data_IF_353115807758
#
_entry.id   IF_353115807758
#
_cell.length_a   1.000
_cell.length_b   1.000
_cell.length_c   1.000
_cell.angle_alpha   90.00
_cell.angle_beta   90.00
_cell.angle_gamma   90.00
#
_symmetry.space_group_name_H-M   'P 1'
#
loop_
_entity.id
_entity.type
_entity.pdbx_description
1 polymer ?
#
# COMPACT_ATOMS: atom_id res chain seq x y z
N UNK A 1 3.17 19.81 -9.25
CA UNK A 1 2.81 18.64 -8.85
C UNK A 1 3.05 17.83 -7.05
N UNK A 2 1.72 17.76 -7.00
CA UNK A 2 1.67 16.97 -5.27
C UNK A 2 2.14 15.31 -5.56
N UNK A 3 2.82 15.40 -4.65
CA UNK A 3 3.74 13.92 -4.83
C UNK A 3 2.45 12.84 -3.74
N UNK A 4 2.32 13.34 -3.14
CA UNK A 4 1.26 13.05 -1.77
C UNK A 4 -0.70 13.12 -1.91
N UNK A 5 -1.32 12.59 -1.64
CA UNK A 5 -2.55 13.34 -2.24
C UNK A 5 -3.36 11.95 -0.74
N UNK A 6 -4.16 12.51 -0.10
CA UNK A 6 -4.41 11.80 0.96
C UNK A 6 -6.41 12.06 1.32
N UNK A 7 -7.19 11.05 1.26
CA UNK A 7 -8.51 11.27 2.06
C UNK A 7 -8.45 10.94 3.31
N UNK A 8 -9.74 11.53 4.02
CA UNK A 8 -9.81 11.32 5.11
C UNK A 8 -10.09 9.71 5.54
N UNK A 9 -10.11 9.20 7.11
CA UNK A 9 -10.24 7.72 7.13
C UNK A 9 -11.67 8.03 7.22
N UNK A 10 -12.41 6.81 6.57
CA UNK A 10 -13.77 6.82 5.92
C UNK A 10 -14.18 5.59 6.32
N UNK A 11 -15.43 4.87 7.17
CA UNK A 11 -16.18 3.57 7.25
C UNK A 11 -17.06 3.35 6.23
N UNK A 12 -17.35 4.31 5.36
CA UNK A 12 -18.89 4.54 4.50
C UNK A 12 -18.40 4.78 3.03
N UNK A 13 -19.44 4.52 2.23
CA UNK A 13 -19.30 5.04 0.85
C UNK A 13 -18.70 6.32 0.49
N UNK A 14 -18.63 7.25 1.62
CA UNK A 14 -17.99 8.52 1.37
C UNK A 14 -16.56 8.76 1.07
N UNK A 15 -15.96 7.38 1.31
CA UNK A 15 -14.41 7.13 0.56
C UNK A 15 -14.43 7.29 -0.80
N UNK A 16 -15.77 6.87 -1.53
CA UNK A 16 -15.42 6.61 -3.38
C UNK A 16 -15.88 8.10 -3.39
N UNK A 17 -16.20 8.94 -3.09
CA UNK A 17 -16.64 10.68 -3.65
C UNK A 17 -14.89 10.99 -3.30
N UNK A 18 -14.47 10.88 -2.09
CA UNK A 18 -13.40 11.13 -1.86
C UNK A 18 -12.44 11.27 -2.79
N UNK A 19 -12.17 9.68 -3.22
CA UNK A 19 -11.27 8.86 -4.30
C UNK A 19 -11.21 9.29 -5.55
N UNK A 20 -12.78 9.80 -5.80
CA UNK A 20 -13.26 10.71 -7.37
C UNK A 20 -12.43 12.16 -7.26
N UNK A 21 -12.06 12.48 -6.33
CA UNK A 21 -11.36 13.51 -5.99
C UNK A 21 -9.17 13.71 -5.90
N UNK A 22 -9.35 12.48 -6.39
CA UNK A 22 -7.81 12.46 -6.24
C UNK A 22 -7.45 12.85 -8.21
N UNK A 23 -6.29 13.52 -8.11
CA UNK A 23 -5.69 14.26 -9.10
C UNK A 23 -5.32 12.62 -9.44
N UNK A 24 -5.79 12.08 -10.90
CA UNK A 24 -4.57 10.82 -11.38
C UNK A 24 -3.94 11.41 -12.40
N UNK A 25 -2.50 11.39 -12.56
CA UNK A 25 -1.16 11.71 -13.06
C UNK A 25 -1.64 10.94 -14.38
N UNK A 26 -2.00 11.55 -15.62
CA UNK A 26 -2.28 10.94 -16.93
C UNK A 26 -0.64 10.68 -17.44
N UNK A 27 0.70 11.09 -16.77
CA UNK A 27 1.78 10.73 -17.34
C UNK A 27 2.66 10.59 -16.29
N UNK A 28 3.35 9.45 -16.32
CA UNK A 28 4.20 8.70 -15.07
C UNK A 28 5.60 9.85 -14.85
N UNK A 29 5.86 9.95 -13.50
CA UNK A 29 7.39 10.49 -13.30
C UNK A 29 8.39 9.81 -14.36
N UNK A 30 9.27 10.28 -14.84
CA UNK A 30 10.63 10.28 -15.48
C UNK A 30 11.63 9.36 -14.59
N UNK A 31 11.36 9.17 -13.44
CA UNK A 31 11.95 8.04 -12.45
C UNK A 31 11.76 7.20 -12.61
N UNK A 32 12.45 6.25 -11.99
CA UNK A 32 12.56 4.53 -11.92
C UNK A 32 12.12 3.66 -10.65
N UNK A 33 11.31 4.74 -9.74
CA UNK A 33 10.95 4.49 -8.88
C UNK A 33 10.24 5.36 -7.99
N UNK A 34 8.56 5.03 -7.92
CA UNK A 34 7.77 5.11 -7.17
C UNK A 34 8.05 5.35 -5.73
N UNK A 35 7.51 6.81 -4.86
CA UNK A 35 7.23 7.31 -3.94
C UNK A 35 6.82 6.43 -2.65
N UNK A 36 6.87 4.88 -2.95
CA UNK A 36 6.38 4.17 -2.17
C UNK A 36 6.64 4.59 -0.08
N UNK A 37 7.78 4.95 -0.10
CA UNK A 37 8.11 5.07 1.17
C UNK A 37 7.65 6.33 2.04
N UNK A 38 7.17 7.85 1.23
CA UNK A 38 6.64 9.01 1.58
C UNK A 38 5.38 8.25 2.54
N UNK A 39 4.39 7.42 1.85
CA UNK A 39 2.92 6.65 1.81
C UNK A 39 3.29 6.05 3.50
N UNK A 40 4.26 5.34 3.83
CA UNK A 40 5.22 4.77 5.20
C UNK A 40 5.33 5.86 6.20
N UNK A 41 6.07 6.61 5.90
CA UNK A 41 6.47 7.56 6.88
C UNK A 41 5.04 8.72 7.06
N UNK A 42 4.09 9.38 6.55
CA UNK A 42 3.21 9.61 6.42
C UNK A 42 2.33 8.48 7.24
N UNK A 43 2.13 7.32 7.14
CA UNK A 43 1.28 6.53 7.97
C UNK A 43 1.78 6.04 8.84
N UNK A 44 3.13 6.25 9.31
CA UNK A 44 3.78 5.92 10.71
C UNK A 44 3.51 7.29 11.71
N UNK A 45 3.77 8.58 11.06
CA UNK A 45 4.00 9.66 12.27
C UNK A 45 2.73 10.62 11.98
N UNK A 46 1.79 10.45 11.13
CA UNK A 46 0.57 11.52 10.34
C UNK A 46 -0.22 10.95 10.85
N UNK A 47 -0.48 9.68 10.98
CA UNK A 47 -1.69 9.11 11.43
C UNK A 47 -2.07 8.44 12.73
N UNK A 48 -3.61 8.66 12.70
CA UNK A 48 -4.08 7.90 14.22
C UNK A 48 -5.03 7.02 13.54
N UNK A 49 -4.73 6.04 14.27
CA UNK A 49 -6.28 5.04 13.69
C UNK A 49 -6.59 4.10 14.93
N UNK A 50 -8.14 4.09 15.16
CA UNK A 50 -9.20 3.92 16.39
C UNK A 50 -8.71 2.53 16.49
N UNK A 51 -8.30 1.44 15.31
CA UNK A 51 -8.02 0.06 15.82
C UNK A 51 -6.67 -0.09 16.49
N UNK A 52 -5.85 0.44 16.60
CA UNK A 52 -4.55 0.80 17.13
C UNK A 52 -4.51 1.34 18.81
N UNK A 53 -5.12 2.25 18.84
CA UNK A 53 -5.19 3.53 19.57
C UNK A 53 -6.19 2.85 20.59
N UNK A 54 -7.33 1.87 20.37
CA UNK A 54 -8.25 2.12 21.48
C UNK A 54 -8.68 -0.09 21.59
N UNK A 55 -8.21 -0.33 20.32
CA UNK A 55 -8.03 -2.17 20.91
C UNK A 55 -6.88 -2.46 20.99
N UNK A 56 -6.14 -1.83 20.56
CA UNK A 56 -4.28 -2.63 20.34
C UNK A 56 -4.14 -3.53 19.05
N UNK A 57 -4.92 -3.17 18.11
CA UNK A 57 -5.18 -3.98 16.76
C UNK A 57 -4.27 -3.40 15.62
N UNK A 58 -3.34 -3.33 15.11
CA UNK A 58 -2.76 -3.54 14.08
C UNK A 58 -3.89 -3.16 12.36
N UNK A 59 -3.65 -1.67 12.17
CA UNK A 59 -4.12 -1.64 10.67
C UNK A 59 -3.71 -2.55 9.62
N UNK A 60 -3.91 -2.28 8.14
CA UNK A 60 -3.33 -2.73 7.11
C UNK A 60 -3.12 -1.42 6.10
N UNK A 61 -1.97 -1.88 6.08
CA UNK A 61 -1.44 -0.88 4.58
C UNK A 61 -0.97 -1.52 3.55
N UNK A 62 -1.80 -1.23 2.58
CA UNK A 62 -1.30 -1.81 0.98
C UNK A 62 -0.92 -0.47 0.43
N UNK A 63 0.59 -1.00 -0.30
CA UNK A 63 1.01 -0.07 -1.71
C UNK A 63 1.23 -0.71 -2.62
N UNK A 64 0.13 -0.19 -3.76
CA UNK A 64 0.17 -0.70 -5.34
C UNK A 64 0.97 -0.33 -6.06
N UNK A 65 1.90 -0.96 -7.20
CA UNK A 65 2.71 -0.52 -8.20
C UNK A 65 3.21 -1.80 -8.96
N UNK A 66 4.07 -1.21 -9.98
CA UNK A 66 4.53 -1.97 -10.57
C UNK A 66 6.12 -1.88 -10.40
N UNK A 67 6.69 -0.70 -10.08
CA UNK A 67 7.87 -0.19 -9.54
C UNK A 67 8.61 -1.16 -8.69
N UNK A 68 10.20 -0.84 -8.09
CA UNK A 68 11.05 -1.55 -7.49
C UNK A 68 10.92 -1.05 -6.07
N UNK A 69 11.21 -1.43 -5.18
CA UNK A 69 10.99 -0.44 -3.74
C UNK A 69 12.27 0.65 -4.07
N UNK A 70 11.62 1.54 -3.08
CA UNK A 70 13.20 2.91 -3.15
C UNK A 70 13.68 2.43 -1.89
N UNK A 71 15.41 2.55 -2.02
CA UNK A 71 16.46 2.60 -1.00
C UNK A 71 16.23 2.89 0.16
N UNK A 72 15.79 3.98 0.09
CA UNK A 72 15.41 5.40 1.05
C UNK A 72 14.13 6.00 0.17
N UNK A 73 14.21 7.35 1.63
CA UNK A 73 13.16 8.57 1.64
C UNK A 73 14.30 9.41 2.27
N UNK A 74 14.08 10.49 0.96
CA UNK A 74 15.42 11.73 1.77
C UNK A 74 14.83 12.58 2.79
N UNK A 75 15.49 13.08 3.50
CA UNK A 75 14.83 14.26 4.27
C UNK A 75 14.64 15.58 3.28
N UNK A 76 15.19 15.75 2.62
CA UNK A 76 14.39 16.89 2.35
C UNK A 76 13.20 17.06 1.27
N UNK A 77 12.94 15.34 1.16
CA UNK A 77 11.95 15.05 0.28
C UNK A 77 10.31 15.09 1.47
N UNK A 78 10.69 14.62 2.84
CA UNK A 78 9.57 14.80 3.93
C UNK A 78 9.50 16.44 4.07
N UNK A 79 10.50 17.16 4.38
CA UNK A 79 10.23 18.64 4.66
C UNK A 79 9.77 19.59 3.06
N UNK A 80 9.67 19.04 1.89
CA UNK A 80 9.22 19.73 0.97
C UNK A 80 7.50 19.19 0.89
N UNK A 81 7.54 17.76 1.10
CA UNK A 81 6.18 17.42 0.57
C UNK A 81 5.16 17.39 2.00
N UNK A 82 5.77 16.86 2.81
CA UNK A 82 4.41 16.95 4.25
C UNK A 82 4.77 18.59 4.96
N UNK A 83 6.21 19.20 4.79
CA UNK A 83 5.89 20.38 5.67
C UNK A 83 6.72 20.12 7.10
N UNK A 84 7.42 18.93 7.13
CA UNK A 84 7.97 18.50 8.04
C UNK A 84 9.14 19.72 8.77
N UNK A 85 9.99 19.82 10.13
CA UNK A 85 11.03 20.17 10.17
C UNK A 85 11.83 19.34 9.11
N UNK A 86 13.52 19.96 9.12
CA UNK A 86 14.40 19.23 8.12
C UNK A 86 14.44 18.07 8.88
N UNK A 87 14.42 17.25 8.35
CA UNK A 87 14.74 15.46 8.61
C UNK A 87 16.35 14.82 8.20
N UNK A 88 16.63 14.25 8.19
CA UNK A 88 17.48 12.34 8.03
C UNK A 88 17.24 12.09 7.04
N UNK A 89 17.87 11.36 6.00
CA UNK A 89 17.31 10.46 5.17
C UNK A 89 16.73 9.19 5.77
N UNK A 90 15.93 8.18 5.81
CA UNK A 90 15.28 7.11 6.20
C UNK A 90 15.11 6.27 5.10
N UNK A 91 16.23 4.76 5.52
CA UNK A 91 16.47 3.62 4.76
C UNK A 91 15.15 3.17 5.16
N UNK A 92 14.62 2.50 3.44
CA UNK A 92 13.19 1.73 3.49
C UNK A 92 13.23 0.54 4.45
N UNK A 93 14.00 0.08 5.06
CA UNK A 93 14.45 -1.07 6.46
C UNK A 93 13.36 -0.17 7.80
N UNK A 94 14.34 1.16 7.70
CA UNK A 94 13.79 1.54 8.93
C UNK A 94 12.56 2.16 8.88
N UNK A 95 11.87 2.54 7.45
CA UNK A 95 10.62 2.90 7.52
C UNK A 95 9.63 2.01 7.95
N UNK A 96 9.82 0.80 7.12
CA UNK A 96 9.13 -0.59 7.35
C UNK A 96 8.66 -0.84 8.58
N UNK A 97 9.88 -0.90 9.66
CA UNK A 97 10.19 -1.53 10.97
C UNK A 97 9.40 -0.13 11.56
N UNK A 98 9.66 1.27 11.04
CA UNK A 98 8.24 2.35 12.22
C UNK A 98 6.87 1.82 11.41
N UNK A 99 6.37 2.02 10.37
CA UNK A 99 4.93 1.69 9.86
C UNK A 99 4.71 0.49 10.71
N UNK A 100 5.56 -0.43 10.91
CA UNK A 100 4.90 -1.57 11.10
C UNK A 100 4.57 -1.80 12.29
N UNK A 101 4.56 -0.58 13.28
CA UNK A 101 4.29 -0.91 14.27
C UNK A 101 2.51 -0.77 14.65
N UNK A 102 2.16 0.06 13.97
CA UNK A 102 0.75 0.46 13.70
C UNK A 102 -0.11 -0.34 12.82
N UNK A 103 0.65 -0.64 11.73
CA UNK A 103 0.26 -1.50 10.81
C UNK A 103 0.57 -3.04 9.98
N UNK A 104 -0.14 -3.55 9.66
CA UNK A 104 0.14 -4.88 8.83
C UNK A 104 1.05 -4.41 7.41
N UNK A 105 1.66 -4.04 6.92
CA UNK A 105 2.12 -3.56 5.60
C UNK A 105 2.48 -4.94 4.42
N UNK A 106 1.71 -4.51 3.75
CA UNK A 106 1.86 -5.71 2.34
C UNK A 106 2.13 -4.79 0.95
N UNK A 107 2.72 -5.14 0.25
CA UNK A 107 2.98 -4.57 -1.45
C UNK A 107 2.07 -5.29 -2.11
N UNK A 108 1.45 -5.42 -3.57
CA UNK A 108 0.75 -5.62 -4.11
C UNK A 108 1.48 -5.39 -5.62
N UNK A 109 2.23 -6.15 -6.30
CA UNK A 109 2.85 -5.88 -7.63
C UNK A 109 1.99 -6.06 -8.78
N UNK A 110 1.62 -4.97 -9.45
CA UNK A 110 0.35 -4.98 -10.51
C UNK A 110 1.51 -5.61 -11.69
N UNK A 111 1.32 -7.21 -11.65
CA UNK A 111 2.08 -7.68 -12.60
C UNK A 111 1.77 -6.58 -14.39
N UNK A 112 0.35 -6.43 -15.00
CA UNK A 112 0.83 -5.88 -16.38
C UNK A 112 1.31 -4.23 -16.52
N UNK A 113 1.62 -3.60 -15.43
CA UNK A 113 3.04 -2.39 -15.18
C UNK A 113 3.94 -2.76 -15.99
N UNK A 114 4.50 -1.79 -16.86
CA UNK A 114 5.63 -1.38 -17.71
C UNK A 114 7.08 -2.25 -16.99
N UNK A 115 7.34 -1.90 -15.97
CA UNK A 115 7.92 -2.24 -15.11
C UNK A 115 8.15 -3.39 -14.89
N UNK A 116 7.39 -3.66 -14.21
CA UNK A 116 7.47 -5.37 -13.32
C UNK A 116 7.32 -6.09 -14.68
N UNK A 117 6.29 -6.10 -16.41
CA UNK A 117 6.53 -6.56 -17.41
C UNK A 117 8.48 -6.76 -17.84
N UNK A 118 8.81 -5.67 -17.62
CA UNK A 118 10.16 -5.37 -18.52
C UNK A 118 11.04 -6.62 -17.21
N UNK A 119 11.25 -6.08 -15.59
CA UNK A 119 11.83 -6.89 -15.03
C UNK A 119 11.08 -7.95 -13.97
N UNK A 120 9.96 -8.73 -14.18
CA UNK A 120 9.25 -9.51 -13.07
C UNK A 120 10.07 -9.92 -12.14
N UNK A 121 11.34 -10.90 -12.31
CA UNK A 121 11.91 -11.09 -11.18
C UNK A 121 12.66 -10.24 -10.50
N UNK A 122 13.10 -9.46 -10.72
CA UNK A 122 13.70 -8.30 -9.87
C UNK A 122 12.63 -7.40 -8.83
N UNK A 123 11.78 -7.47 -9.35
CA UNK A 123 10.82 -6.80 -8.60
C UNK A 123 10.48 -7.35 -7.80
N UNK A 124 9.68 -8.26 -7.83
CA UNK A 124 9.73 -9.26 -7.22
C UNK A 124 10.54 -9.75 -6.43
N UNK A 125 11.91 -9.95 -6.81
CA UNK A 125 12.90 -10.54 -5.57
C UNK A 125 13.05 -9.41 -4.62
N UNK A 126 13.06 -8.01 -5.07
CA UNK A 126 13.67 -6.79 -3.98
C UNK A 126 12.17 -6.49 -3.02
N UNK A 127 11.11 -6.66 -3.72
CA UNK A 127 10.26 -6.62 -2.73
C UNK A 127 10.27 -7.66 -1.47
N UNK A 128 10.17 -9.04 -2.10
CA UNK A 128 10.13 -9.64 -1.12
C UNK A 128 11.60 -10.04 -0.10
N UNK A 129 12.95 -9.36 -0.74
CA UNK A 129 13.67 -9.39 0.22
C UNK A 129 13.05 -8.13 1.42
N UNK A 130 12.50 -7.20 1.21
CA UNK A 130 11.72 -6.22 1.81
C UNK A 130 10.80 -6.55 2.93
N UNK A 131 10.12 -7.01 2.48
CA UNK A 131 8.57 -7.42 2.89
C UNK A 131 8.42 -8.99 3.25
N UNK A 132 9.20 -9.72 2.58
CA UNK A 132 8.97 -10.94 2.87
C UNK A 132 7.75 -11.49 2.26
N UNK A 133 6.81 -12.51 3.12
CA UNK A 133 5.79 -13.14 2.62
C UNK A 133 4.07 -11.70 2.06
N UNK A 134 4.66 -10.80 2.49
CA UNK A 134 3.78 -9.78 2.42
C UNK A 134 3.72 -8.82 1.00
N UNK A 135 4.05 -9.59 0.26
CA UNK A 135 4.57 -9.16 -1.19
C UNK A 135 3.38 -10.34 -2.19
N UNK A 136 2.21 -9.75 -2.69
CA UNK A 136 1.60 -10.41 -3.59
C UNK A 136 1.92 -9.90 -4.82
N UNK A 137 1.57 -10.87 -5.85
CA UNK A 137 1.64 -10.48 -7.21
C UNK A 137 0.57 -10.63 -7.98
N UNK A 138 0.23 -9.48 -8.73
CA UNK A 138 -1.93 -9.22 -9.34
C UNK A 138 -1.17 -9.42 -10.52
N UNK A 139 -1.86 -10.36 -11.48
CA UNK A 139 -1.58 -10.64 -12.97
C UNK A 139 -3.02 -9.94 -13.85
N UNK A 140 -4.05 -9.37 -12.79
CA UNK A 140 -5.29 -8.80 -13.23
C UNK A 140 -5.72 -7.71 -12.16
N UNK A 141 -5.84 -6.12 -12.84
CA UNK A 141 -5.57 -5.15 -11.83
C UNK A 141 -7.15 -5.32 -11.41
N UNK A 142 -8.04 -5.84 -12.05
CA UNK A 142 -9.58 -5.77 -11.81
C UNK A 142 -9.97 -6.89 -10.67
N UNK A 143 -9.17 -7.59 -10.19
CA UNK A 143 -9.00 -7.96 -8.86
C UNK A 143 -8.34 -7.15 -7.80
N UNK A 144 -7.80 -6.33 -8.07
CA UNK A 144 -7.33 -5.82 -6.64
C UNK A 144 -7.96 -5.70 -5.56
N UNK A 145 -9.42 -5.16 -5.41
CA UNK A 145 -10.25 -5.51 -4.04
C UNK A 145 -10.31 -6.81 -3.68
N UNK A 146 -10.63 -7.71 -4.22
CA UNK A 146 -10.99 -8.73 -3.75
C UNK A 146 -9.24 -9.49 -3.33
N UNK A 147 -8.11 -9.34 -3.82
CA UNK A 147 -6.83 -9.64 -3.68
C UNK A 147 -6.93 -8.92 -1.93
N UNK A 148 -6.81 -7.42 -1.48
CA UNK A 148 -6.91 -7.08 -0.60
C UNK A 148 -7.35 -7.22 0.57
N UNK A 149 -9.11 -7.45 0.28
CA UNK A 149 -9.81 -8.51 1.11
C UNK A 149 -9.45 -9.68 1.63
N UNK A 150 -8.85 -10.58 0.42
CA UNK A 150 -8.67 -11.84 0.64
C UNK A 150 -7.12 -11.95 1.80
N UNK A 151 -5.85 -11.30 1.41
CA UNK A 151 -4.82 -10.89 2.09
C UNK A 151 -5.46 -10.24 4.04
N UNK A 152 -6.12 -9.65 4.18
CA UNK A 152 -6.82 -9.77 5.14
C UNK A 152 -7.12 -10.64 5.95
N UNK A 153 -8.02 -11.22 5.66
CA UNK A 153 -8.65 -12.53 5.82
C UNK A 153 -7.69 -13.51 6.17
N UNK A 154 -6.59 -13.56 5.30
CA UNK A 154 -5.87 -15.04 5.53
C UNK A 154 -4.75 -14.48 6.73
N UNK A 155 -4.86 -12.88 6.99
CA UNK A 155 -3.99 -12.62 7.67
C UNK A 155 -4.85 -12.10 9.06
N UNK A 156 -5.90 -12.17 9.38
CA UNK A 156 -6.93 -12.41 10.19
C UNK A 156 -7.16 -14.21 10.92
N UNK A 157 -6.42 -14.82 9.81
CA UNK A 157 -6.50 -16.52 10.59
C UNK A 157 -7.21 -17.47 10.13
N UNK A 158 -8.30 -16.53 8.85
CA UNK A 158 -9.49 -17.58 7.83
C UNK A 158 -8.28 -18.02 6.84
N UNK A 159 -8.93 -19.61 6.54
CA UNK A 159 -8.40 -20.60 6.25
C UNK A 159 -8.27 -20.46 4.77
N UNK A 160 -7.45 -20.25 3.93
CA UNK A 160 -6.92 -19.85 2.90
C UNK A 160 -7.83 -20.26 1.34
N UNK A 161 -8.39 -21.69 1.87
CA UNK A 161 -9.32 -22.63 1.04
C UNK A 161 -10.33 -22.12 1.11
N UNK A 162 -10.93 -21.43 2.10
CA UNK A 162 -12.13 -20.89 2.38
C UNK A 162 -12.36 -19.41 1.62
N UNK A 163 -11.41 -19.05 1.91
CA UNK A 163 -11.06 -17.65 1.22
C UNK A 163 -11.08 -17.51 -0.72
N UNK A 164 -10.35 -18.21 -1.08
CA UNK A 164 -10.46 -18.56 -2.38
C UNK A 164 -11.77 -19.12 -2.68
N UNK A 165 -12.52 -20.05 -2.07
CA UNK A 165 -13.78 -20.64 -2.18
C UNK A 165 -15.14 -19.70 -2.25
N UNK A 166 -14.14 -18.40 -1.13
CA UNK A 166 -15.65 -17.72 -1.38
C UNK A 166 -15.83 -16.44 -2.60
N UNK A 167 -14.63 -16.29 -3.73
CA UNK A 167 -14.75 -15.58 -4.43
C UNK A 167 -15.46 -16.57 -5.34
N UNK A 168 -15.64 -17.74 -5.87
CA UNK A 168 -16.09 -18.64 -6.62
C UNK A 168 -17.24 -18.37 -6.88
N UNK A 169 -17.82 -18.34 -5.36
CA UNK A 169 -19.03 -18.07 -5.62
C UNK A 169 -20.20 -17.14 -5.88
N UNK A 170 -21.19 -16.99 -7.29
CA UNK A 170 -21.84 -15.81 -7.27
C UNK A 170 -21.69 -14.63 -5.96
N UNK A 171 -21.47 -14.12 -5.32
CA UNK A 171 -21.56 -12.89 -4.26
C UNK A 171 -22.62 -12.25 -4.59
N UNK A 172 -24.01 -12.39 -4.03
CA UNK A 172 -25.02 -11.40 -3.73
C UNK A 172 -23.73 -10.34 -3.39
N UNK A 173 -23.66 -9.37 -3.60
CA UNK A 173 -23.21 -8.01 -3.16
C UNK A 173 -24.27 -7.45 -2.01
N UNK A 174 -23.64 -7.41 -0.98
CA UNK A 174 -24.71 -7.55 0.17
C UNK A 174 -24.60 -5.94 0.28
N UNK A 175 -25.25 -5.25 -0.39
CA UNK A 175 -25.82 -3.66 -0.44
C UNK A 175 -26.07 -3.14 1.14
N UNK A 176 -25.50 -3.17 1.52
CA UNK A 176 -26.16 -2.32 3.40
C UNK A 176 -25.71 -1.43 3.12
#
# INVERSE_FOLDING_TARGET
>A
QSPLHVTQFEYDIRIARQLERLCLEKVGGRNSCDSYTLPWYFAALHTAIDCFEKRGKKGYLFTVGDEEPPLDLPGTAITRFLGDPPQRDFKSRELLTLVSRMYHVFHVIVEEGSHARHDPRGVRDRWTDLLGQRVIALSDHTKLAEVIVSAIEVNEGRDRNQVVKSWSQPTALVAA
#
